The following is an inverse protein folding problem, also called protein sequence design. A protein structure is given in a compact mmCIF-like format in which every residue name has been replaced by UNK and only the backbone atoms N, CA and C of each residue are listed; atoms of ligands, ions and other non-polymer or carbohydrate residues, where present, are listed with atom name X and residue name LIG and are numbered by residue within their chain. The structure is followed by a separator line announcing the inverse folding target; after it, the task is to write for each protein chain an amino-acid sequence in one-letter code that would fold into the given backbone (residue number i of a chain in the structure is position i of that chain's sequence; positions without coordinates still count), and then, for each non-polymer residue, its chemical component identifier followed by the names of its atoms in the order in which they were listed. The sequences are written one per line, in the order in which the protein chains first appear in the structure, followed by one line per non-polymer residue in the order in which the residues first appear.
data_IF_739166659300
#
_entry.id   IF_739166659300
#
_cell.length_a   1.000
_cell.length_b   1.000
_cell.length_c   1.000
_cell.angle_alpha   90.00
_cell.angle_beta   90.00
_cell.angle_gamma   90.00
#
_symmetry.space_group_name_H-M   'P 1'
#
loop_
_entity.id
_entity.type
_entity.pdbx_description
1 polymer ?
#
# COMPACT_ATOMS: atom_id res chain seq x y z
N UNK A 1 -6.72 -5.10 7.10
CA UNK A 1 -7.62 -4.14 7.14
C UNK A 1 -7.03 -3.03 6.15
N UNK A 2 -6.15 -1.90 6.54
CA UNK A 2 -5.86 -0.70 6.20
C UNK A 2 -5.52 -1.16 4.88
N UNK A 3 -4.52 -2.12 4.35
CA UNK A 3 -4.16 -2.07 3.22
C UNK A 3 -5.10 -2.27 1.75
N UNK A 4 -5.64 -3.31 2.32
CA UNK A 4 -7.06 -3.76 1.63
C UNK A 4 -8.01 -3.22 1.71
N UNK A 5 -8.50 -1.99 2.49
CA UNK A 5 -9.93 -1.24 2.02
C UNK A 5 -8.72 0.04 1.20
N UNK A 6 -7.05 0.50 1.45
CA UNK A 6 -6.65 1.57 1.06
C UNK A 6 -6.59 1.38 -0.80
N UNK A 7 -6.09 0.00 -0.87
CA UNK A 7 -6.25 -0.09 -2.43
C UNK A 7 -7.44 -0.30 -3.70
N UNK A 8 -8.77 -0.51 -2.57
CA UNK A 8 -10.19 -0.53 -3.30
C UNK A 8 -10.58 0.66 -3.48
N UNK A 9 -10.01 1.65 -2.76
CA UNK A 9 -10.33 3.12 -3.20
C UNK A 9 -9.80 3.55 -4.11
N UNK A 10 -8.96 3.02 -4.77
CA UNK A 10 -7.75 3.53 -6.24
C UNK A 10 -9.18 3.06 -6.99
N UNK A 11 -9.47 4.50 -7.81
CA UNK A 11 -10.60 4.37 -8.96
C UNK A 11 -11.81 5.01 -8.52
N UNK A 12 -11.81 4.99 -7.29
CA UNK A 12 -13.33 5.86 -6.80
C UNK A 12 -13.03 7.07 -5.74
N UNK A 13 -11.39 7.01 -5.37
CA UNK A 13 -11.19 8.31 -4.18
C UNK A 13 -9.65 8.73 -5.53
N UNK A 14 -8.57 8.78 -6.14
CA UNK A 14 -7.94 8.96 -6.63
C UNK A 14 -7.50 7.80 -8.04
N UNK A 15 -6.98 8.47 -8.82
CA UNK A 15 -6.76 7.49 -10.36
C UNK A 15 -5.75 6.17 -9.78
N UNK A 16 -4.80 6.73 -9.11
CA UNK A 16 -3.85 5.55 -8.62
C UNK A 16 -3.49 5.33 -7.43
N UNK A 17 -2.52 4.56 -7.01
CA UNK A 17 -2.02 4.20 -6.12
C UNK A 17 -1.25 5.22 -5.17
N UNK A 18 -0.69 6.23 -5.99
CA UNK A 18 0.22 7.36 -5.70
C UNK A 18 -0.42 8.42 -5.00
N UNK A 19 -1.85 8.83 -5.27
CA UNK A 19 -2.87 9.06 -4.89
C UNK A 19 -3.43 9.36 -3.71
N UNK A 20 -3.75 7.72 -3.11
CA UNK A 20 -3.70 7.38 -1.85
C UNK A 20 -2.28 7.14 -0.98
N UNK A 21 -1.34 6.96 -1.46
CA UNK A 21 -0.12 7.02 -0.66
C UNK A 21 0.06 8.59 -0.26
N UNK A 22 -0.11 9.45 -1.23
CA UNK A 22 0.19 10.83 -0.89
C UNK A 22 -0.87 11.75 0.33
N UNK A 23 -2.12 11.20 -0.22
CA UNK A 23 -3.26 11.42 0.71
C UNK A 23 -2.29 11.09 2.24
N UNK A 24 -2.37 9.56 2.59
CA UNK A 24 -2.10 9.62 4.10
C UNK A 24 -0.36 9.60 4.06
N UNK A 25 0.54 10.00 3.18
CA UNK A 25 1.95 10.08 3.82
C UNK A 25 2.21 11.88 4.32
N UNK A 26 1.39 12.62 3.37
CA UNK A 26 1.25 13.92 3.46
C UNK A 26 0.27 14.25 4.41
N UNK A 27 -1.06 14.19 3.93
CA UNK A 27 -1.91 14.73 5.12
C UNK A 27 -2.59 13.90 6.51
N UNK A 28 -2.52 12.41 6.22
CA UNK A 28 -2.00 12.06 8.05
C UNK A 28 -1.01 11.60 8.46
N UNK A 29 0.01 11.88 7.49
CA UNK A 29 1.60 11.78 8.33
C UNK A 29 1.75 10.01 8.91
N UNK A 30 1.06 9.49 8.00
CA UNK A 30 1.03 7.51 8.42
C UNK A 30 1.62 7.04 7.21
N UNK A 31 2.29 6.10 7.31
CA UNK A 31 2.53 4.88 6.36
C UNK A 31 1.69 4.86 5.01
N UNK A 32 2.30 5.09 3.60
CA UNK A 32 1.26 4.96 3.17
C UNK A 32 0.66 3.39 2.57
N UNK A 33 0.05 2.54 2.31
CA UNK A 33 -0.01 1.44 2.30
C UNK A 33 0.56 0.83 0.95
N UNK A 34 1.23 1.48 0.08
CA UNK A 34 2.29 0.62 -0.99
C UNK A 34 3.45 0.68 -0.58
N UNK A 35 3.82 1.54 0.74
CA UNK A 35 5.05 1.24 1.11
C UNK A 35 4.76 0.12 2.05
N UNK A 36 3.97 0.22 2.99
CA UNK A 36 3.28 -1.22 3.09
C UNK A 36 3.77 -2.51 3.03
N UNK A 37 3.13 -2.79 1.60
CA UNK A 37 3.08 -3.84 0.37
C UNK A 37 4.65 -4.26 0.24
N UNK A 38 5.43 -2.80 -0.25
CA UNK A 38 6.56 -3.29 -0.85
C UNK A 38 7.51 -3.52 0.24
N UNK A 39 8.04 -3.26 1.60
CA UNK A 39 8.43 -3.47 2.73
C UNK A 39 7.73 -4.85 3.71
N UNK A 40 6.72 -5.32 3.18
CA UNK A 40 6.25 -6.66 3.67
C UNK A 40 6.92 -7.51 2.61
N UNK A 41 6.54 -7.14 1.13
CA UNK A 41 6.50 -8.13 -0.08
C UNK A 41 5.01 -8.46 -0.36
N UNK A 42 4.99 -8.42 -1.57
CA UNK A 42 3.35 -9.51 -2.19
C UNK A 42 2.63 -10.35 -1.77
N UNK A 43 3.52 -11.44 -1.69
CA UNK A 43 2.98 -12.91 -0.95
C UNK A 43 2.35 -12.75 0.11
N UNK A 44 3.63 -12.67 1.17
CA UNK A 44 3.03 -12.12 2.17
C UNK A 44 2.04 -11.37 2.82
N UNK A 45 1.76 -10.26 1.92
CA UNK A 45 0.62 -9.34 2.16
C UNK A 45 -0.79 -9.95 1.79
N UNK A 46 -1.13 -10.07 0.79
CA UNK A 46 -1.80 -10.95 -0.18
C UNK A 46 -2.35 -11.89 1.15
N UNK A 47 -1.58 -13.57 1.39
CA UNK A 47 -1.84 -14.13 2.92
C UNK A 47 -2.40 -13.67 3.96
N UNK A 48 -1.95 -12.42 4.38
CA UNK A 48 -2.12 -12.02 5.70
C UNK A 48 -3.72 -11.65 5.64
N UNK A 49 -4.04 -11.16 4.09
CA UNK A 49 -5.40 -10.41 3.72
C UNK A 49 -6.78 -11.05 3.76
N UNK A 50 -5.91 -12.31 3.21
CA UNK A 50 -6.73 -13.54 2.98
C UNK A 50 -6.77 -14.44 4.55
N UNK A 51 -6.11 -15.18 5.48
CA UNK A 51 -6.53 -15.00 6.65
C UNK A 51 -7.17 -14.22 7.66
N UNK A 52 -6.99 -12.72 7.21
CA UNK A 52 -8.19 -11.98 7.89
C UNK A 52 -9.54 -11.89 7.22
N UNK A 53 -9.82 -12.69 6.57
CA UNK A 53 -11.36 -13.08 6.03
C UNK A 53 -11.42 -11.70 4.88
N UNK A 54 -10.64 -10.89 4.90
CA UNK A 54 -10.89 -9.38 4.07
C UNK A 54 -10.66 -9.97 2.43
N UNK A 55 -11.24 -9.05 1.68
CA UNK A 55 -10.94 -9.30 -0.02
C UNK A 55 -9.85 -8.64 -0.48
N UNK A 56 -9.00 -9.75 -1.30
CA UNK A 56 -7.74 -9.11 -1.72
C UNK A 56 -8.31 -8.02 -2.95
N UNK A 57 -7.34 -7.31 -3.01
CA UNK A 57 -7.81 -5.99 -3.85
C UNK A 57 -6.66 -6.53 -5.29
N UNK A 58 -7.94 -6.25 -6.64
CA UNK A 58 -7.43 -6.50 -7.79
C UNK A 58 -5.84 -6.41 -8.36
N UNK A 59 -5.27 -4.79 -7.61
CA UNK A 59 -4.05 -4.34 -7.85
C UNK A 59 -3.03 -5.60 -7.45
N UNK A 60 -3.69 -6.03 -6.25
CA UNK A 60 -2.46 -6.91 -5.47
C UNK A 60 -2.57 -8.51 -6.35
N UNK A 61 -3.64 -8.81 -6.27
CA UNK A 61 -3.70 -9.96 -6.96
C UNK A 61 -3.33 -10.02 -8.20
N UNK A 62 -3.30 -9.28 -9.42
CA UNK A 62 -2.95 -9.27 -10.53
C UNK A 62 -1.32 -8.86 -10.55
N UNK A 63 -0.44 -8.51 -9.86
CA UNK A 63 0.61 -8.13 -10.21
C UNK A 63 1.41 -8.99 -10.00
N UNK A 64 2.64 -9.26 -11.02
CA UNK A 64 3.97 -9.72 -10.79
C UNK A 64 4.64 -9.89 -9.57
N UNK A 65 5.31 -11.22 -9.28
CA UNK A 65 6.52 -10.99 -8.44
C UNK A 65 7.48 -9.92 -8.33
N UNK A 66 8.02 -8.81 -7.53
CA UNK A 66 8.97 -8.11 -8.12
C UNK A 66 8.37 -6.59 -8.15
N UNK A 67 7.16 -6.78 -8.61
CA UNK A 67 5.93 -5.30 -8.49
C UNK A 67 6.10 -4.27 -7.06
N UNK A 68 6.73 -3.23 -7.70
CA UNK A 68 7.14 -2.08 -6.80
C UNK A 68 5.47 -1.15 -6.77
N UNK A 69 4.95 -0.94 -5.53
CA UNK A 69 3.91 -0.27 -5.86
C UNK A 69 4.18 1.19 -5.72
N UNK A 70 4.55 1.60 -4.54
CA UNK A 70 5.21 2.91 -4.37
C UNK A 70 6.04 3.75 -5.29
N UNK A 71 5.42 4.93 -5.83
CA UNK A 71 6.39 5.55 -6.34
C UNK A 71 6.26 7.09 -6.06
N UNK A 72 7.04 7.40 -5.43
CA UNK A 72 7.01 9.14 -5.01
C UNK A 72 8.36 9.17 -4.85
N UNK A 73 9.01 10.39 -5.66
CA UNK A 73 10.25 10.36 -5.81
C UNK A 73 11.02 11.51 -4.58
N UNK A 74 10.06 12.40 -3.98
CA UNK A 74 10.22 13.14 -2.76
C UNK A 74 9.88 12.60 -1.52
N UNK A 75 9.07 11.13 -1.08
CA UNK A 75 9.22 11.01 -0.32
C UNK A 75 10.63 9.77 0.33
N UNK A 76 10.78 10.31 1.46
CA UNK A 76 11.22 9.65 2.41
C UNK A 76 10.87 8.33 2.77
N UNK A 77 11.17 6.79 2.20
CA UNK A 77 10.28 6.07 3.30
C UNK A 77 10.74 5.22 4.59
N UNK A 78 11.55 5.73 4.83
CA UNK A 78 12.51 5.72 6.29
C UNK A 78 11.71 6.95 7.34
N UNK A 79 11.30 8.21 6.96
CA UNK A 79 10.01 8.88 7.75
C UNK A 79 9.24 8.02 8.20
N UNK A 80 8.60 6.82 7.80
CA UNK A 80 7.39 6.21 8.50
C UNK A 80 8.09 5.15 9.03
N UNK A 81 9.23 4.79 9.22
CA UNK A 81 9.49 3.62 10.28
C UNK A 81 11.15 4.03 11.01
N UNK A 82 10.64 4.56 12.04
CA UNK A 82 11.66 5.14 12.79
C UNK A 82 12.07 3.91 13.37
N UNK A 83 13.38 3.41 13.09
CA UNK A 83 13.98 2.55 14.44
C UNK A 83 13.94 2.72 16.02
N UNK A 84 13.72 2.10 16.58
CA UNK A 84 13.55 2.29 18.07
C UNK A 84 15.21 1.87 18.87
#
# INVERSE_FOLDING_TARGET
GYISYSFHRVGEVTDDISGIDRIMGYGFNWAPPSVLVDTIGLRPTIQMIEKAGLPVPPALANAQAGTTFFDDPQVNVGKFFVAA
#
